data_IF_203665510847
#
_entry.id   IF_203665510847
#
_cell.length_a   1.000
_cell.length_b   1.000
_cell.length_c   1.000
_cell.angle_alpha   90.00
_cell.angle_beta   90.00
_cell.angle_gamma   90.00
#
_symmetry.space_group_name_H-M   'P 1'
#
loop_
_entity.id
_entity.type
_entity.pdbx_description
1 polymer ?
#
# COMPACT_ATOMS: atom_id res chain seq x y z
N UNK A 1 -61.47 6.07 32.63
CA UNK A 1 -62.07 5.18 31.29
C UNK A 1 -62.82 6.30 30.54
N UNK A 2 -62.66 5.78 29.37
CA UNK A 2 -62.54 6.28 28.13
C UNK A 2 -61.72 7.14 27.71
N UNK A 3 -61.13 6.97 26.03
CA UNK A 3 -61.63 5.87 25.04
C UNK A 3 -61.07 6.48 23.84
N UNK A 4 -59.84 5.60 23.17
CA UNK A 4 -59.62 5.34 21.82
C UNK A 4 -60.14 6.40 20.98
N UNK A 5 -60.02 7.33 20.00
CA UNK A 5 -60.10 7.71 18.80
C UNK A 5 -58.92 7.60 18.01
N UNK A 6 -57.94 6.27 17.52
CA UNK A 6 -57.03 6.84 16.60
C UNK A 6 -57.55 6.92 14.87
N UNK A 7 -57.88 7.34 14.20
CA UNK A 7 -58.01 7.81 13.35
C UNK A 7 -57.00 8.26 11.33
N UNK A 8 -56.32 8.15 11.34
CA UNK A 8 -55.57 8.32 9.89
C UNK A 8 -54.70 9.63 9.80
N UNK A 9 -53.48 9.80 9.72
CA UNK A 9 -52.79 10.28 8.62
C UNK A 9 -51.34 9.19 8.07
N UNK A 10 -52.34 8.25 7.06
CA UNK A 10 -51.04 7.47 6.88
C UNK A 10 -50.35 8.29 5.58
N UNK A 11 -49.06 7.20 5.37
CA UNK A 11 -47.89 7.73 4.80
C UNK A 11 -48.01 8.56 3.47
N UNK A 12 -47.30 9.68 3.68
CA UNK A 12 -46.42 10.03 2.65
C UNK A 12 -45.06 10.33 2.37
N UNK A 13 -44.05 9.37 1.95
CA UNK A 13 -42.75 10.06 0.91
C UNK A 13 -41.91 10.21 1.43
N UNK A 14 -41.37 9.05 2.12
CA UNK A 14 -39.72 9.08 2.17
C UNK A 14 -39.62 7.39 2.21
N UNK A 15 -38.61 6.96 1.10
CA UNK A 15 -37.72 6.43 1.10
C UNK A 15 -37.09 6.39 -0.26
N UNK A 16 -36.51 7.69 -0.47
CA UNK A 16 -35.43 8.01 -1.46
C UNK A 16 -33.77 7.55 -1.26
N UNK A 17 -33.74 6.63 0.04
CA UNK A 17 -32.75 6.43 0.92
C UNK A 17 -32.21 5.09 0.57
N UNK A 18 -32.27 4.48 -1.06
CA UNK A 18 -31.97 3.04 -0.85
C UNK A 18 -30.98 3.03 -1.96
N UNK A 19 -30.36 4.36 -2.44
CA UNK A 19 -29.01 4.00 -3.84
C UNK A 19 -27.87 4.47 -2.78
N UNK A 20 -27.72 4.51 -1.87
CA UNK A 20 -26.54 3.81 -1.38
C UNK A 20 -25.97 2.27 -1.90
N UNK A 21 -25.45 2.10 -2.67
CA UNK A 21 -25.01 0.67 -3.46
C UNK A 21 -23.61 1.11 -3.05
N UNK A 22 -23.57 0.65 -1.85
CA UNK A 22 -22.29 0.17 -0.92
C UNK A 22 -21.64 -1.16 -2.51
N UNK A 23 -21.19 -0.68 -3.44
CA UNK A 23 -20.28 -1.36 -3.88
C UNK A 23 -18.91 -0.87 -4.02
N UNK A 24 -18.06 -1.16 -2.31
CA UNK A 24 -16.84 -1.55 -2.40
C UNK A 24 -16.87 -2.92 -3.27
N UNK A 25 -16.53 -3.00 -4.28
CA UNK A 25 -16.31 -4.39 -5.06
C UNK A 25 -14.78 -4.63 -4.55
N UNK A 26 -14.61 -5.40 -3.47
CA UNK A 26 -13.11 -5.99 -3.74
C UNK A 26 -13.18 -6.60 -4.63
N UNK A 27 -12.19 -6.17 -5.32
CA UNK A 27 -11.82 -6.82 -6.30
C UNK A 27 -10.78 -8.24 -5.51
N UNK A 28 -11.67 -9.13 -5.73
CA UNK A 28 -11.74 -10.48 -5.42
C UNK A 28 -10.43 -10.72 -6.67
N UNK A 29 -9.00 -10.71 -5.88
CA UNK A 29 -8.29 -11.30 -6.93
C UNK A 29 -8.58 -12.99 -7.10
N UNK A 30 -9.09 -13.76 -8.13
CA UNK A 30 -9.92 -14.60 -8.21
C UNK A 30 -9.73 -16.18 -7.69
N UNK A 31 -9.95 -16.75 -6.87
CA UNK A 31 -10.16 -18.38 -6.51
C UNK A 31 -8.94 -19.15 -6.41
N UNK A 32 -8.02 -18.47 -7.04
CA UNK A 32 -6.30 -19.50 -7.54
C UNK A 32 -5.12 -18.71 -7.17
N UNK A 33 -5.40 -17.28 -6.59
CA UNK A 33 -4.02 -16.36 -5.75
C UNK A 33 -3.69 -17.28 -4.65
N UNK A 34 -2.80 -18.14 -4.35
CA UNK A 34 -2.61 -18.64 -3.51
C UNK A 34 -1.69 -17.58 -2.70
N UNK A 35 -1.83 -17.50 -1.71
CA UNK A 35 -0.74 -16.70 -0.53
C UNK A 35 0.34 -17.20 -0.61
N UNK A 36 0.98 -15.72 -0.66
CA UNK A 36 2.62 -16.28 -0.58
C UNK A 36 3.11 -16.95 0.77
N UNK A 37 3.92 -17.38 1.17
CA UNK A 37 4.12 -18.57 1.98
C UNK A 37 5.23 -17.08 2.64
N UNK A 38 4.62 -17.46 3.94
CA UNK A 38 5.58 -16.47 4.89
C UNK A 38 6.79 -17.05 5.45
N UNK A 39 7.87 -16.29 5.56
CA UNK A 39 9.29 -16.93 5.94
C UNK A 39 8.77 -16.79 7.09
N UNK A 40 9.88 -17.54 8.14
CA UNK A 40 10.12 -17.59 9.58
C UNK A 40 10.66 -16.70 10.13
N UNK A 41 11.71 -16.26 9.25
CA UNK A 41 12.46 -14.70 9.50
C UNK A 41 12.32 -14.04 8.50
N UNK A 42 11.69 -12.91 8.40
CA UNK A 42 11.59 -11.67 7.30
C UNK A 42 12.87 -11.23 6.14
N UNK A 43 14.13 -11.68 7.38
CA UNK A 43 15.17 -11.29 6.58
C UNK A 43 15.56 -12.45 5.64
N UNK A 44 14.76 -13.16 5.79
CA UNK A 44 15.05 -14.35 4.58
C UNK A 44 15.00 -14.21 2.96
N UNK A 45 13.92 -12.84 3.38
CA UNK A 45 13.40 -11.91 1.77
C UNK A 45 14.71 -11.39 0.92
N UNK A 46 15.67 -10.80 1.61
CA UNK A 46 16.87 -10.15 1.33
C UNK A 46 17.85 -11.01 1.30
N UNK A 47 17.81 -12.37 1.39
CA UNK A 47 19.40 -13.35 1.36
C UNK A 47 19.19 -13.66 -0.35
N UNK A 48 18.65 -13.23 -0.80
CA UNK A 48 18.41 -13.58 -2.56
C UNK A 48 18.46 -12.34 -3.37
N UNK A 49 18.35 -10.99 -2.77
CA UNK A 49 18.05 -10.11 -3.64
C UNK A 49 19.17 -8.61 -4.00
N UNK A 50 19.58 -8.28 -5.02
CA UNK A 50 21.04 -7.60 -4.72
C UNK A 50 20.95 -6.35 -3.63
N UNK A 51 22.46 -6.64 -3.45
CA UNK A 51 22.40 -5.70 -1.83
C UNK A 51 21.90 -4.08 -2.30
N UNK A 52 21.44 -3.79 -1.29
CA UNK A 52 21.18 -2.60 -1.37
C UNK A 52 21.07 -1.65 0.14
N UNK A 53 21.26 -0.65 0.20
CA UNK A 53 20.92 0.13 1.54
C UNK A 53 19.95 1.13 1.55
N UNK A 54 18.68 1.55 2.21
CA UNK A 54 18.12 2.46 2.80
C UNK A 54 18.38 3.74 3.47
N UNK A 55 17.95 4.36 3.70
CA UNK A 55 17.45 5.56 4.67
C UNK A 55 16.95 5.21 6.01
N UNK A 56 17.89 5.58 7.21
CA UNK A 56 17.28 4.76 8.14
C UNK A 56 16.02 6.04 8.36
N UNK A 57 14.89 5.44 9.32
CA UNK A 57 13.81 5.97 9.73
C UNK A 57 13.35 6.16 10.95
N UNK A 58 14.37 5.92 11.96
CA UNK A 58 15.00 6.39 13.10
C UNK A 58 15.19 7.73 13.49
N UNK A 59 15.93 8.02 12.87
CA UNK A 59 16.40 9.54 12.38
C UNK A 59 15.59 10.79 11.83
N UNK A 60 14.42 9.89 11.36
CA UNK A 60 13.30 10.91 10.64
C UNK A 60 12.30 11.24 12.03
N UNK A 61 12.25 9.86 13.04
CA UNK A 61 10.70 9.91 13.75
C UNK A 61 11.03 11.17 15.23
N UNK A 62 10.41 12.04 15.18
CA UNK A 62 10.49 12.97 15.91
C UNK A 62 10.35 12.73 17.70
N UNK A 63 9.86 11.19 17.84
CA UNK A 63 9.92 10.80 19.26
C UNK A 63 10.37 9.58 19.31
N UNK A 64 11.43 9.19 18.91
CA UNK A 64 12.49 7.98 18.60
C UNK A 64 13.54 8.23 19.63
N UNK A 65 13.92 7.55 20.88
CA UNK A 65 13.19 5.98 20.45
C UNK A 65 11.51 6.09 21.43
N UNK A 66 10.73 5.28 21.17
CA UNK A 66 9.83 5.22 21.50
C UNK A 66 9.24 4.59 22.84
N UNK A 67 10.15 3.76 23.32
CA UNK A 67 10.28 3.72 24.83
C UNK A 67 10.77 4.58 25.81
N UNK A 68 11.03 5.55 25.06
CA UNK A 68 10.63 6.46 26.22
C UNK A 68 9.86 6.84 27.09
N UNK A 69 8.74 6.73 26.04
CA UNK A 69 7.62 6.88 26.93
C UNK A 69 7.27 5.23 27.10
N UNK A 70 6.86 4.44 26.14
CA UNK A 70 6.74 3.19 27.08
C UNK A 70 7.25 2.21 27.55
N UNK A 71 8.52 2.52 28.34
CA UNK A 71 9.22 1.76 29.24
C UNK A 71 8.31 1.19 30.45
N UNK A 72 8.51 -0.40 30.36
CA UNK A 72 7.78 -0.96 31.48
C UNK A 72 7.44 -0.26 32.89
N UNK A 73 6.37 0.79 32.87
CA UNK A 73 6.07 1.26 34.05
C UNK A 73 5.11 2.67 33.87
N UNK A 74 5.84 3.19 32.36
CA UNK A 74 4.96 4.52 32.69
C UNK A 74 4.02 4.45 31.56
N UNK A 75 3.85 3.33 30.49
CA UNK A 75 2.42 3.24 29.44
C UNK A 75 2.61 1.72 29.46
N UNK A 76 1.90 1.10 30.47
CA UNK A 76 0.86 -0.64 30.32
C UNK A 76 1.69 -0.76 28.70
N UNK A 77 1.92 -2.16 28.19
CA UNK A 77 1.55 -2.62 26.73
C UNK A 77 -0.57 -2.90 26.77
N UNK A 78 -0.84 -2.48 26.08
CA UNK A 78 -2.21 -2.48 25.46
C UNK A 78 -2.50 -3.27 24.42
N UNK A 79 -3.00 -4.76 24.34
CA UNK A 79 -3.20 -5.25 22.70
C UNK A 79 -4.50 -5.11 22.24
N UNK A 80 -5.52 -3.82 23.18
CA UNK A 80 -7.10 -4.04 22.92
C UNK A 80 -7.04 -2.97 22.24
N UNK A 81 -8.06 -3.39 21.00
CA UNK A 81 -8.64 -2.10 19.96
C UNK A 81 -9.62 -1.09 21.01
N UNK A 82 -9.03 0.38 20.62
CA UNK A 82 -9.60 1.55 21.94
C UNK A 82 -9.36 2.79 21.39
N UNK A 83 -10.24 3.63 21.73
CA UNK A 83 -9.80 4.77 20.94
C UNK A 83 -8.54 5.28 21.49
N UNK A 84 -8.10 5.56 20.91
CA UNK A 84 -6.26 7.06 21.32
C UNK A 84 -6.93 8.28 22.07
N UNK A 85 -6.51 8.27 22.99
CA UNK A 85 -7.28 9.55 23.49
C UNK A 85 -6.04 10.73 23.87
N UNK A 86 -4.78 10.22 24.26
CA UNK A 86 -3.54 11.09 24.59
C UNK A 86 -2.52 11.25 23.33
N UNK A 87 -1.17 10.54 23.43
CA UNK A 87 -0.40 10.58 22.20
C UNK A 87 -1.15 9.78 20.98
N UNK A 88 -0.82 9.86 19.77
CA UNK A 88 -1.19 8.95 18.71
C UNK A 88 -2.72 9.28 18.64
N UNK A 89 -3.20 10.18 19.12
CA UNK A 89 -4.85 10.21 18.82
C UNK A 89 -5.28 10.48 17.29
N UNK A 90 -4.03 11.79 16.56
CA UNK A 90 -4.34 11.89 15.47
C UNK A 90 -3.86 10.80 14.38
N UNK A 91 -3.52 9.55 14.57
CA UNK A 91 -3.68 8.71 14.00
C UNK A 91 -4.76 8.01 13.50
N UNK A 92 -4.95 8.30 12.19
CA UNK A 92 -6.19 7.33 11.32
C UNK A 92 -5.69 6.12 10.51
N UNK A 93 -5.96 4.75 11.69
CA UNK A 93 -5.65 3.47 11.03
C UNK A 93 -6.64 3.20 9.54
N UNK A 94 -6.19 3.52 8.31
CA UNK A 94 -6.73 3.37 6.84
C UNK A 94 -6.57 2.45 6.63
N UNK A 95 -5.86 0.95 7.02
CA UNK A 95 -5.14 -0.31 6.66
C UNK A 95 -5.71 -1.79 7.30
N UNK A 96 -5.50 -2.46 6.60
CA UNK A 96 -6.53 -4.36 6.26
C UNK A 96 -7.52 -4.32 7.00
N UNK A 97 -8.79 -2.93 6.44
CA UNK A 97 -9.97 -2.54 6.07
C UNK A 97 -10.96 -3.42 7.32
N UNK A 98 -10.52 -2.62 8.73
CA UNK A 98 -10.91 -2.53 9.68
C UNK A 98 -10.16 -3.98 10.81
N UNK A 99 -9.64 -4.91 9.64
CA UNK A 99 -8.74 -5.94 10.62
C UNK A 99 -7.68 -5.93 11.20
N UNK A 100 -6.89 -4.84 11.32
CA UNK A 100 -5.50 -4.49 11.58
C UNK A 100 -5.90 -3.71 12.93
N UNK A 101 -5.45 -3.74 13.80
CA UNK A 101 -4.70 -2.94 14.86
C UNK A 101 -3.12 -2.50 14.94
N UNK A 102 -2.58 -1.74 15.79
CA UNK A 102 -1.59 -1.48 15.97
C UNK A 102 -0.33 -2.42 15.94
N UNK A 103 -0.59 -3.18 17.02
CA UNK A 103 -0.22 -4.30 17.27
C UNK A 103 -0.15 -5.54 16.52
N UNK A 104 -0.83 -4.96 15.53
CA UNK A 104 -0.49 -6.40 13.96
C UNK A 104 0.99 -5.87 13.56
N UNK A 105 1.33 -4.51 13.48
CA UNK A 105 2.56 -4.04 13.08
C UNK A 105 3.46 -3.73 13.67
N UNK A 106 3.49 -3.59 15.11
CA UNK A 106 4.32 -3.40 16.07
C UNK A 106 4.28 -4.27 17.42
N UNK A 107 5.68 -4.20 17.80
CA UNK A 107 5.78 -5.28 18.82
C UNK A 107 5.56 -4.83 19.84
N UNK A 108 4.14 -5.62 20.79
CA UNK A 108 3.25 -5.15 21.73
C UNK A 108 4.39 -4.64 23.26
N UNK A 109 5.40 -5.43 23.45
CA UNK A 109 6.40 -4.93 24.51
C UNK A 109 7.80 -4.07 24.56
N UNK A 110 7.96 -4.24 23.02
CA UNK A 110 9.24 -2.89 22.50
C UNK A 110 8.74 -2.47 21.56
N UNK A 111 7.52 -1.32 21.35
CA UNK A 111 8.04 0.07 20.76
C UNK A 111 8.95 -0.10 19.19
N UNK A 112 9.95 0.33 20.14
CA UNK A 112 10.89 0.24 18.85
C UNK A 112 11.41 -0.49 17.75
N UNK A 113 10.61 -1.78 17.80
CA UNK A 113 10.12 -2.81 17.09
C UNK A 113 9.03 -2.91 16.09
N UNK A 114 9.04 -3.55 14.93
CA UNK A 114 8.07 -3.75 13.88
C UNK A 114 7.86 -5.78 14.61
N UNK A 115 6.70 -6.24 14.28
CA UNK A 115 6.29 -7.20 14.20
C UNK A 115 5.90 -7.99 12.98
N UNK A 116 6.47 -9.26 12.83
CA UNK A 116 5.97 -9.62 11.69
C UNK A 116 4.93 -10.49 12.10
N UNK A 117 3.70 -10.74 10.93
CA UNK A 117 2.75 -12.21 11.11
C UNK A 117 3.14 -12.94 12.26
N UNK A 118 4.28 -13.80 12.12
CA UNK A 118 4.65 -14.54 12.92
C UNK A 118 5.68 -14.47 14.45
N UNK A 119 5.66 -13.24 14.50
CA UNK A 119 5.98 -12.71 15.76
C UNK A 119 7.73 -12.72 15.93
N UNK A 120 8.48 -12.45 14.89
CA UNK A 120 9.70 -12.21 14.85
C UNK A 120 9.51 -10.25 14.21
N UNK A 121 11.15 -9.88 15.77
CA UNK A 121 10.64 -8.59 15.28
C UNK A 121 11.74 -8.22 13.84
N UNK A 122 11.44 -6.67 13.38
CA UNK A 122 11.44 -6.33 12.32
C UNK A 122 11.99 -4.95 12.79
N UNK A 123 13.06 -4.13 12.28
CA UNK A 123 13.63 -2.82 12.84
C UNK A 123 12.72 -2.06 11.87
N UNK A 124 12.79 -0.82 12.56
CA UNK A 124 11.49 0.33 12.14
C UNK A 124 12.36 0.94 11.06
N UNK A 125 13.71 0.80 10.43
CA UNK A 125 14.55 0.96 9.68
C UNK A 125 14.15 -0.24 8.03
N UNK A 126 13.63 -1.42 8.73
CA UNK A 126 13.27 -2.25 7.91
C UNK A 126 11.87 -2.37 7.13
N UNK A 127 10.93 -1.46 7.15
CA UNK A 127 9.57 -1.54 6.60
C UNK A 127 9.30 -1.96 5.83
N UNK A 128 10.16 -3.02 4.08
CA UNK A 128 9.56 -3.39 3.11
C UNK A 128 9.87 -5.23 3.98
N UNK A 129 10.57 -5.17 4.80
CA UNK A 129 10.14 -6.43 5.51
C UNK A 129 8.99 -6.71 5.90
N UNK A 130 8.09 -6.27 6.49
CA UNK A 130 6.76 -5.82 6.98
C UNK A 130 5.95 -5.94 5.77
N UNK A 131 6.06 -4.69 5.16
CA UNK A 131 5.09 -4.84 4.34
C UNK A 131 4.97 -5.86 3.20
N UNK A 132 5.78 -6.47 2.91
CA UNK A 132 6.18 -7.16 1.78
C UNK A 132 5.11 -8.58 2.46
N UNK A 133 5.36 -9.01 3.90
CA UNK A 133 4.31 -10.20 3.80
C UNK A 133 2.88 -9.96 3.18
N UNK A 134 2.50 -9.15 2.87
CA UNK A 134 1.02 -8.98 2.57
C UNK A 134 1.46 -8.47 0.68
N UNK A 135 2.35 -7.49 0.68
CA UNK A 135 2.26 -6.67 -0.31
C UNK A 135 3.66 -7.56 -1.15
N UNK A 136 4.14 -8.80 -1.47
CA UNK A 136 4.92 -9.56 -2.05
C UNK A 136 5.63 -9.25 -2.91
N UNK A 137 4.26 -9.55 -4.14
CA UNK A 137 4.82 -8.86 -5.62
C UNK A 137 5.08 -7.43 -5.46
N UNK A 138 4.74 -6.39 -4.87
CA UNK A 138 5.34 -5.30 -4.57
C UNK A 138 6.88 -5.11 -4.03
N UNK A 139 7.07 -5.90 -2.82
CA UNK A 139 7.99 -5.54 -2.73
C UNK A 139 9.53 -6.98 -3.29
N UNK A 140 8.80 -7.64 -4.00
CA UNK A 140 9.82 -7.63 -5.40
C UNK A 140 10.36 -7.39 -6.59
N UNK A 141 9.15 -6.70 -6.80
CA UNK A 141 9.45 -5.33 -7.83
C UNK A 141 10.60 -4.18 -7.13
N UNK A 142 10.59 -3.65 -5.54
CA UNK A 142 11.19 -3.42 -5.19
C UNK A 142 12.13 -3.09 -4.77
N UNK A 143 12.53 -4.77 -4.46
CA UNK A 143 13.77 -4.58 -4.63
C UNK A 143 14.94 -4.97 -6.14
N UNK A 144 13.86 -5.51 -7.02
CA UNK A 144 14.48 -5.01 -8.27
C UNK A 144 14.28 -3.65 -8.81
N UNK A 145 13.80 -2.47 -8.30
CA UNK A 145 14.18 -1.58 -8.77
C UNK A 145 12.94 -1.25 -9.93
N UNK A 146 12.16 -1.98 -10.22
CA UNK A 146 10.54 -1.63 -10.63
C UNK A 146 9.77 -0.82 -9.88
N UNK A 147 9.82 -0.89 -8.55
CA UNK A 147 8.88 -0.31 -7.24
C UNK A 147 9.93 0.92 -6.51
N UNK A 148 9.69 1.40 -5.65
CA UNK A 148 9.92 2.75 -5.12
C UNK A 148 10.80 3.84 -6.25
N UNK A 149 11.69 4.38 -4.90
CA UNK A 149 13.11 5.10 -5.88
C UNK A 149 13.77 5.09 -5.50
N UNK A 150 15.31 4.95 -6.37
CA UNK A 150 16.56 4.89 -6.19
C UNK A 150 16.81 6.08 -5.94
N UNK A 151 17.76 6.61 -4.77
CA UNK A 151 18.35 7.71 -4.54
C UNK A 151 19.90 7.88 -5.08
N UNK A 152 20.60 9.11 -5.01
CA UNK A 152 21.83 9.50 -5.72
C UNK A 152 22.15 9.11 -6.72
N UNK A 153 23.54 8.14 -6.93
CA UNK A 153 23.95 8.05 -8.40
C UNK A 153 23.76 6.60 -9.10
N UNK A 154 23.02 6.04 -10.02
CA UNK A 154 23.18 5.00 -10.78
C UNK A 154 24.50 3.49 -10.30
N UNK A 155 25.72 4.63 -9.93
CA UNK A 155 27.07 3.70 -10.47
C UNK A 155 27.20 3.78 -8.86
N UNK A 156 27.29 2.54 -8.48
CA UNK A 156 27.89 1.93 -7.30
C UNK A 156 26.95 1.54 -6.20
N UNK A 157 27.05 1.49 -4.63
CA UNK A 157 25.74 1.45 -3.99
C UNK A 157 24.60 1.95 -4.13
N UNK A 158 23.55 0.60 -4.09
CA UNK A 158 22.20 1.08 -5.04
C UNK A 158 21.68 1.44 -3.31
N UNK A 159 21.39 2.81 -3.20
CA UNK A 159 20.47 3.42 -2.51
C UNK A 159 19.14 3.50 -2.83
N UNK A 160 18.02 2.64 -1.99
CA UNK A 160 16.76 2.94 -2.06
C UNK A 160 16.10 3.89 -0.90
N UNK A 161 14.46 3.88 -1.61
CA UNK A 161 13.94 4.79 -0.67
C UNK A 161 13.06 3.57 -0.12
N UNK A 162 13.40 3.53 1.53
CA UNK A 162 11.85 2.96 2.32
C UNK A 162 10.38 3.03 1.83
N UNK A 163 9.56 2.39 2.12
CA UNK A 163 8.45 2.27 1.53
C UNK A 163 7.58 3.84 2.62
N UNK A 164 7.89 3.73 3.56
CA UNK A 164 7.80 4.98 4.37
C UNK A 164 7.93 6.09 4.05
N UNK A 165 8.63 6.27 3.23
CA UNK A 165 8.90 7.51 2.58
C UNK A 165 7.78 8.12 1.72
N UNK A 166 7.26 7.14 0.81
CA UNK A 166 5.98 7.25 0.04
C UNK A 166 4.65 7.03 0.50
N UNK A 167 4.80 6.42 1.09
CA UNK A 167 3.64 5.68 1.59
C UNK A 167 3.68 6.12 3.38
N UNK A 168 2.42 6.39 3.38
CA UNK A 168 1.76 6.72 4.89
C UNK A 168 2.14 5.14 5.70
N UNK A 169 2.48 4.98 6.90
CA UNK A 169 2.49 3.57 7.25
C UNK A 169 0.95 3.14 7.79
N UNK A 170 -0.02 4.44 8.08
CA UNK A 170 -1.17 3.84 8.51
C UNK A 170 -2.12 4.17 7.55
N UNK A 171 -2.27 4.51 6.86
CA UNK A 171 -3.10 5.20 5.40
C UNK A 171 -2.13 4.91 4.07
N UNK A 172 -1.97 3.88 3.55
CA UNK A 172 -0.64 3.48 2.67
C UNK A 172 -1.14 3.45 0.98
N UNK A 173 -2.41 4.04 0.91
CA UNK A 173 -2.86 3.84 -0.57
C UNK A 173 -2.54 5.71 -0.83
N UNK A 174 -1.76 5.84 -1.93
CA UNK A 174 -1.75 7.11 -2.20
C UNK A 174 -3.25 7.58 -2.99
N UNK A 175 -3.06 8.89 -2.71
CA UNK A 175 -4.42 9.25 -3.40
C UNK A 175 -4.23 9.53 -4.48
N UNK A 176 -4.95 10.03 -5.17
CA UNK A 176 -4.68 10.10 -6.99
C UNK A 176 -4.23 11.56 -7.07
N UNK A 177 -3.15 11.46 -8.06
CA UNK A 177 -3.26 12.84 -8.34
C UNK A 177 -3.67 13.37 -9.46
N UNK A 178 -4.03 15.14 -9.93
CA UNK A 178 -4.31 15.11 -10.92
C UNK A 178 -3.32 15.41 -11.79
N UNK A 179 -3.33 15.17 -13.51
CA UNK A 179 -1.66 14.91 -14.17
C UNK A 179 -1.82 16.42 -14.66
N UNK A 180 -0.53 17.10 -14.39
CA UNK A 180 0.26 17.51 -14.75
C UNK A 180 0.12 18.19 -16.14
N UNK A 181 -0.11 19.77 -16.38
CA UNK A 181 0.51 19.85 -17.55
C UNK A 181 0.99 19.46 -18.22
N UNK A 182 0.71 19.16 -19.88
CA UNK A 182 1.17 18.59 -21.21
C UNK A 182 3.15 18.71 -20.86
N UNK A 183 4.34 18.61 -21.02
CA UNK A 183 5.22 19.17 -20.51
C UNK A 183 5.63 20.01 -21.52
N UNK A 184 6.50 20.85 -21.74
CA UNK A 184 6.45 21.87 -22.91
C UNK A 184 7.72 21.18 -23.77
N UNK A 185 7.97 21.57 -24.76
CA UNK A 185 9.13 21.09 -25.60
C UNK A 185 10.21 20.66 -24.78
N UNK A 186 10.95 20.51 -24.92
CA UNK A 186 12.88 20.69 -24.65
C UNK A 186 13.16 22.03 -25.75
N UNK A 187 13.95 22.48 -24.97
CA UNK A 187 14.44 23.78 -25.28
C UNK A 187 15.38 23.06 -27.16
N UNK A 188 14.95 23.64 -28.22
CA UNK A 188 15.36 23.19 -29.68
C UNK A 188 15.02 21.77 -30.37
N UNK A 189 13.69 21.42 -29.40
CA UNK A 189 12.48 19.91 -29.96
C UNK A 189 11.50 20.43 -30.01
N UNK A 190 10.19 20.35 -31.10
CA UNK A 190 8.64 20.64 -30.97
C UNK A 190 8.05 19.19 -30.21
N UNK A 191 7.02 19.11 -29.72
CA UNK A 191 6.50 17.87 -29.47
C UNK A 191 5.48 17.95 -30.78
N UNK A 192 5.85 16.50 -31.46
CA UNK A 192 5.31 16.00 -32.48
C UNK A 192 4.20 15.44 -32.08
N UNK A 193 2.94 15.41 -32.32
CA UNK A 193 1.67 14.79 -31.90
C UNK A 193 1.91 13.48 -32.57
N UNK A 194 1.32 12.23 -31.64
CA UNK A 194 1.72 10.57 -31.67
C UNK A 194 1.45 10.29 -33.04
N UNK A 195 0.25 11.05 -33.82
CA UNK A 195 -0.72 10.71 -34.56
C UNK A 195 0.22 11.16 -35.43
N UNK A 196 1.28 12.17 -35.52
CA UNK A 196 1.95 12.46 -36.63
C UNK A 196 3.25 11.49 -36.84
N UNK A 197 3.52 10.81 -35.76
CA UNK A 197 4.78 10.17 -35.60
C UNK A 197 4.91 9.01 -36.85
N UNK A 198 3.47 8.61 -37.41
CA UNK A 198 3.52 8.14 -39.07
C UNK A 198 3.92 6.25 -38.60
N UNK A 199 3.71 5.56 -37.79
CA UNK A 199 4.90 4.38 -37.58
C UNK A 199 3.59 3.32 -36.92
N UNK A 200 2.84 2.36 -37.47
CA UNK A 200 1.98 1.05 -36.91
C UNK A 200 2.90 1.25 -35.76
N UNK A 201 1.18 0.95 -34.86
CA UNK A 201 2.08 1.00 -33.26
C UNK A 201 2.88 -0.50 -33.32
N UNK A 202 3.56 -0.21 -32.18
CA UNK A 202 3.98 -1.45 -31.76
C UNK A 202 3.53 -2.78 -31.93
N UNK A 203 2.22 -2.48 -30.54
CA UNK A 203 1.36 -3.79 -31.02
C UNK A 203 0.23 -4.27 -32.19
N UNK A 204 0.25 -3.11 -32.91
CA UNK A 204 -0.42 -3.44 -34.47
C UNK A 204 0.68 -4.19 -35.13
N UNK A 205 2.29 -4.73 -35.02
CA UNK A 205 2.57 -5.27 -35.68
C UNK A 205 3.05 -6.95 -34.93
N UNK A 206 2.27 -6.71 -33.37
CA UNK A 206 2.58 -8.10 -32.68
C UNK A 206 1.11 -8.46 -32.93
N UNK A 207 -0.06 -7.81 -33.29
CA UNK A 207 -1.55 -8.72 -33.49
C UNK A 207 -1.37 -9.48 -35.03
N UNK A 208 -0.80 -8.40 -36.18
CA UNK A 208 -0.20 -9.04 -37.17
C UNK A 208 0.35 -10.35 -37.20
N UNK A 209 1.42 -10.27 -36.22
CA UNK A 209 2.48 -12.11 -36.02
C UNK A 209 1.41 -12.36 -35.57
N UNK A 210 0.73 -12.25 -34.61
CA UNK A 210 -0.11 -13.58 -34.45
C UNK A 210 -1.55 -14.10 -35.04
N UNK A 211 -1.67 -13.20 -36.06
CA UNK A 211 -2.63 -13.59 -36.27
C UNK A 211 -2.01 -14.39 -38.42
N UNK A 212 -1.15 -14.23 -38.44
CA UNK A 212 -0.09 -14.59 -39.25
C UNK A 212 0.55 -16.08 -38.98
N UNK A 213 0.79 -16.49 -37.53
CA UNK A 213 0.92 -17.45 -37.41
C UNK A 213 -0.33 -18.49 -36.71
N UNK A 214 -1.53 -17.98 -36.39
CA UNK A 214 -2.89 -18.78 -36.33
C UNK A 214 -3.06 -19.40 -37.53
N UNK A 215 -2.69 -18.51 -38.85
CA UNK A 215 -3.37 -18.91 -40.26
C UNK A 215 -1.83 -20.71 -40.65
N UNK A 216 -1.10 -20.18 -40.73
CA UNK A 216 0.15 -21.46 -40.90
C UNK A 216 -0.28 -22.79 -39.88
N UNK A 217 -1.10 -22.71 -39.09
CA UNK A 217 -1.24 -23.59 -38.00
C UNK A 217 -2.75 -24.29 -38.45
N UNK A 218 -3.40 -24.19 -39.29
CA UNK A 218 -4.93 -24.69 -39.72
C UNK A 218 -4.22 -25.77 -40.39
N UNK A 219 -5.12 -27.18 -40.20
CA UNK A 219 -4.46 -28.35 -40.81
C UNK A 219 -4.94 -28.34 -42.21
#
# INVERSE_FOLDING_TARGET
MKGRLFLLMLLMLFPSLLWALESSEIRNDGDGVVAAKQYDDPKEAVARVPAFVTDLRTDKLVYYPCENCHTKGLIAPNEKVRELTDMHAEIQLQHGGGRFWCTTCHDLTDRNYLVSLKKQRISLNDPYLLCGQCHSARQKDYFMGAHGRRKANWKGEKRLTNCTECHNPHAPKTPPRIPRTKPVARMGLSIVPTEELGGEKVWEKYEEAKTSHSESKKP
#
